data_IF_514274254218
#
_entry.id   IF_514274254218
#
_cell.length_a   1.000
_cell.length_b   1.000
_cell.length_c   1.000
_cell.angle_alpha   90.00
_cell.angle_beta   90.00
_cell.angle_gamma   90.00
#
_symmetry.space_group_name_H-M   'P 1'
#
loop_
_entity.id
_entity.type
_entity.pdbx_description
1 polymer ?
#
# COMPACT_ATOMS: atom_id res chain seq x y z
N UNK A 1 -8.49 2.80 7.60
CA UNK A 1 -8.59 4.09 6.99
C UNK A 1 -9.14 4.93 7.99
N UNK A 2 -8.18 5.87 9.01
CA UNK A 2 -9.06 6.68 9.82
C UNK A 2 -9.03 7.79 8.89
N UNK A 3 -10.37 8.25 9.41
CA UNK A 3 -11.13 9.51 8.97
C UNK A 3 -11.69 9.85 7.15
N UNK A 4 -12.15 9.00 6.36
CA UNK A 4 -12.85 9.07 5.42
C UNK A 4 -14.10 8.95 5.60
N UNK A 5 -14.38 9.68 4.44
CA UNK A 5 -16.44 9.68 4.92
C UNK A 5 -16.85 8.87 3.48
N UNK A 6 -17.71 7.67 3.99
CA UNK A 6 -17.93 7.24 3.05
C UNK A 6 -19.25 8.17 2.43
N UNK A 7 -19.17 7.84 0.84
CA UNK A 7 -19.97 8.64 0.51
C UNK A 7 -21.39 7.79 -0.28
N UNK A 8 -21.33 6.19 -0.59
CA UNK A 8 -21.92 5.64 -1.30
C UNK A 8 -21.49 4.56 -1.99
N UNK A 9 -21.97 3.74 -2.76
CA UNK A 9 -20.94 3.10 -3.68
C UNK A 9 -21.46 3.97 -5.27
N UNK A 10 -20.66 3.32 -5.93
CA UNK A 10 -20.24 4.04 -7.35
C UNK A 10 -20.14 2.71 -8.55
N UNK A 11 -20.90 2.48 -9.06
CA UNK A 11 -20.78 1.11 -9.82
C UNK A 11 -20.41 -0.03 -9.50
N UNK A 12 -21.01 -0.36 -8.02
CA UNK A 12 -20.79 -1.50 -7.45
C UNK A 12 -18.99 -1.20 -6.05
N UNK A 13 -18.56 -0.14 -6.69
CA UNK A 13 -17.44 0.02 -6.07
C UNK A 13 -17.58 1.18 -4.99
N UNK A 14 -17.18 1.13 -3.24
CA UNK A 14 -17.31 1.95 -2.15
C UNK A 14 -16.68 2.99 -2.20
N UNK A 15 -17.25 4.21 -2.31
CA UNK A 15 -16.59 5.50 -2.67
C UNK A 15 -16.66 6.42 -1.07
N UNK A 16 -15.32 6.92 -0.83
CA UNK A 16 -14.65 7.28 -0.10
C UNK A 16 -14.70 9.07 -0.42
N UNK A 17 -14.63 10.30 0.65
CA UNK A 17 -13.89 10.97 0.69
C UNK A 17 -13.42 11.35 2.17
N UNK A 18 -11.71 12.12 1.26
CA UNK A 18 -10.95 12.25 2.56
C UNK A 18 -11.27 13.93 2.92
N UNK A 19 -11.67 14.10 3.96
CA UNK A 19 -11.91 15.68 4.60
C UNK A 19 -11.08 17.14 3.58
N UNK A 20 -9.67 16.53 3.51
CA UNK A 20 -8.45 17.05 2.63
C UNK A 20 -9.19 17.82 1.71
N UNK A 21 -10.64 16.88 0.86
CA UNK A 21 -11.00 17.32 -0.90
C UNK A 21 -11.87 18.68 -0.26
N UNK A 22 -12.75 18.43 0.46
CA UNK A 22 -13.47 19.83 0.57
C UNK A 22 -12.92 21.28 1.17
N UNK A 23 -11.51 20.81 1.29
CA UNK A 23 -10.56 22.27 1.36
C UNK A 23 -10.19 22.51 -0.13
N UNK A 24 -9.78 21.61 -0.95
CA UNK A 24 -9.75 21.67 -2.53
C UNK A 24 -11.18 22.01 -3.09
N UNK A 25 -11.65 21.64 -2.87
CA UNK A 25 -13.20 21.85 -3.73
C UNK A 25 -13.76 23.29 -3.15
N UNK A 26 -13.70 24.05 -1.58
CA UNK A 26 -13.27 25.28 -1.65
C UNK A 26 -12.49 26.21 -2.40
N UNK A 27 -11.24 26.11 -2.45
CA UNK A 27 -10.32 26.57 -3.41
C UNK A 27 -9.91 26.81 -4.22
N UNK A 28 -10.65 25.53 -5.25
CA UNK A 28 -10.89 25.65 -6.86
C UNK A 28 -12.09 26.46 -6.79
N UNK A 29 -13.36 26.33 -6.28
CA UNK A 29 -14.50 27.03 -6.70
C UNK A 29 -14.31 28.43 -6.14
N UNK A 30 -13.41 28.95 -5.42
CA UNK A 30 -13.21 30.15 -4.95
C UNK A 30 -11.95 30.94 -6.22
N UNK A 31 -11.22 30.14 -7.16
CA UNK A 31 -10.49 30.72 -8.23
C UNK A 31 -11.22 30.56 -9.02
N UNK A 32 -11.66 29.57 -9.31
CA UNK A 32 -13.03 30.10 -10.64
C UNK A 32 -13.83 30.90 -10.46
N UNK A 33 -14.61 30.86 -9.38
CA UNK A 33 -15.89 32.08 -9.33
C UNK A 33 -15.38 33.70 -9.28
N UNK A 34 -13.80 33.72 -8.80
CA UNK A 34 -13.04 34.73 -9.02
C UNK A 34 -12.95 35.44 -10.34
N UNK A 35 -12.43 34.19 -10.71
CA UNK A 35 -11.78 34.07 -12.23
C UNK A 35 -12.77 34.58 -13.44
N UNK A 36 -13.98 34.15 -13.24
CA UNK A 36 -15.40 34.03 -14.07
C UNK A 36 -15.89 35.55 -13.62
N UNK A 37 -15.96 35.91 -12.59
CA UNK A 37 -16.45 37.20 -12.52
C UNK A 37 -15.53 38.04 -12.85
N UNK A 38 -14.19 37.93 -12.79
CA UNK A 38 -13.32 39.29 -13.13
C UNK A 38 -13.27 39.34 -15.22
N UNK A 39 -13.48 38.13 -15.77
CA UNK A 39 -13.50 37.94 -16.79
C UNK A 39 -14.94 38.39 -17.67
N UNK A 40 -15.89 38.09 -16.76
CA UNK A 40 -17.24 38.57 -17.11
C UNK A 40 -17.82 39.45 -15.87
N UNK A 41 -17.88 40.81 -16.11
CA UNK A 41 -18.61 41.73 -14.91
C UNK A 41 -19.60 41.67 -15.04
N UNK A 42 -20.41 41.41 -16.13
CA UNK A 42 -22.18 41.50 -15.70
C UNK A 42 -22.67 39.99 -14.93
N UNK A 43 -21.33 39.32 -14.58
CA UNK A 43 -22.31 38.28 -13.82
C UNK A 43 -22.47 38.97 -12.29
N UNK A 44 -23.46 38.39 -11.72
CA UNK A 44 -23.73 38.76 -10.60
C UNK A 44 -22.64 37.73 -9.37
N UNK A 45 -22.59 38.62 -7.92
CA UNK A 45 -21.56 37.70 -7.52
C UNK A 45 -21.51 36.00 -7.17
N UNK A 46 -23.03 35.78 -6.70
CA UNK A 46 -23.77 34.21 -6.65
C UNK A 46 -24.20 33.89 -7.84
N UNK A 47 -24.08 34.43 -9.19
CA UNK A 47 -24.14 33.24 -10.11
C UNK A 47 -22.66 33.10 -10.88
N UNK A 48 -21.28 34.26 -10.49
CA UNK A 48 -20.34 33.56 -10.65
C UNK A 48 -19.62 32.14 -9.64
N UNK A 49 -20.21 32.57 -8.24
CA UNK A 49 -19.92 31.59 -7.93
C UNK A 49 -20.64 30.16 -7.74
N UNK A 50 -21.67 30.21 -8.15
CA UNK A 50 -22.96 28.85 -8.60
C UNK A 50 -21.82 28.11 -9.78
N UNK A 51 -21.54 28.91 -10.54
CA UNK A 51 -20.31 28.74 -12.13
C UNK A 51 -19.37 27.97 -11.69
N UNK A 52 -18.49 28.56 -10.80
CA UNK A 52 -17.14 28.38 -9.90
C UNK A 52 -17.67 26.90 -9.49
N UNK A 53 -18.49 26.83 -8.40
CA UNK A 53 -19.19 25.19 -7.78
C UNK A 53 -19.18 24.42 -8.96
N UNK A 54 -20.11 25.00 -9.72
CA UNK A 54 -20.49 23.46 -11.11
C UNK A 54 -18.75 23.20 -11.59
N UNK A 55 -18.10 24.12 -12.02
CA UNK A 55 -16.66 23.72 -12.77
C UNK A 55 -15.72 23.02 -11.55
N UNK A 56 -15.91 23.20 -10.10
CA UNK A 56 -15.10 22.67 -9.58
C UNK A 56 -15.58 21.24 -9.50
N UNK A 57 -17.02 20.97 -8.93
CA UNK A 57 -17.90 19.59 -9.25
C UNK A 57 -17.44 18.59 -10.59
N UNK A 58 -17.27 19.30 -11.82
CA UNK A 58 -17.06 18.48 -12.73
C UNK A 58 -15.75 18.34 -13.45
N UNK A 59 -14.83 19.58 -12.31
CA UNK A 59 -13.51 18.59 -12.17
C UNK A 59 -12.94 17.70 -11.76
N UNK A 60 -13.93 17.35 -10.53
CA UNK A 60 -13.90 16.59 -9.78
C UNK A 60 -14.41 15.16 -10.33
N UNK A 61 -15.68 15.15 -10.67
CA UNK A 61 -16.08 14.11 -11.85
C UNK A 61 -15.33 13.27 -12.67
N UNK A 62 -14.40 14.10 -13.46
CA UNK A 62 -13.52 13.86 -14.62
C UNK A 62 -12.50 13.10 -13.77
N UNK A 63 -11.55 13.55 -12.41
CA UNK A 63 -11.20 12.87 -11.85
C UNK A 63 -11.68 11.47 -11.31
N UNK A 64 -12.80 10.90 -11.20
CA UNK A 64 -13.60 9.80 -10.33
C UNK A 64 -13.83 9.11 -12.01
N UNK A 65 -14.13 9.70 -13.26
CA UNK A 65 -14.55 8.86 -14.39
C UNK A 65 -12.49 8.42 -14.91
N UNK A 66 -11.63 9.23 -14.71
CA UNK A 66 -10.47 8.54 -15.06
C UNK A 66 -10.00 7.60 -13.55
N UNK A 67 -10.47 7.55 -12.31
CA UNK A 67 -9.81 6.28 -11.47
C UNK A 67 -10.90 5.38 -12.01
N UNK A 68 -12.38 5.54 -12.66
CA UNK A 68 -13.40 5.00 -12.51
C UNK A 68 -12.83 3.66 -14.37
N UNK A 69 -11.74 4.41 -15.10
CA UNK A 69 -11.34 4.24 -16.39
C UNK A 69 -10.29 2.96 -15.66
N UNK A 70 -9.20 2.93 -14.87
CA UNK A 70 -8.36 2.49 -14.20
C UNK A 70 -9.18 0.73 -13.92
N UNK A 71 -10.53 1.13 -13.12
CA UNK A 71 -11.00 0.74 -12.27
C UNK A 71 -12.04 -0.55 -13.10
N UNK A 72 -12.46 -0.05 -14.12
CA UNK A 72 -13.72 -0.53 -15.02
C UNK A 72 -12.30 -1.90 -15.58
N UNK A 73 -11.64 -1.45 -16.09
CA UNK A 73 -10.39 -2.44 -16.70
C UNK A 73 -9.90 -3.15 -15.69
N UNK A 74 -9.70 -2.99 -14.67
CA UNK A 74 -9.27 -4.18 -13.83
C UNK A 74 -10.29 -5.23 -13.33
N UNK A 75 -11.39 -5.09 -13.45
CA UNK A 75 -13.12 -5.69 -13.04
C UNK A 75 -13.05 -6.12 -14.30
N UNK A 76 -12.97 -5.91 -15.13
CA UNK A 76 -13.08 -6.79 -16.52
C UNK A 76 -11.52 -7.76 -16.76
N UNK A 77 -10.50 -7.60 -15.73
CA UNK A 77 -9.49 -8.47 -15.78
C UNK A 77 -10.04 -9.36 -14.34
N UNK A 78 -11.01 -9.39 -13.87
CA UNK A 78 -11.41 -10.28 -12.65
C UNK A 78 -10.33 -9.98 -11.44
N UNK A 79 -9.88 -8.59 -11.06
CA UNK A 79 -9.37 -8.22 -10.06
C UNK A 79 -10.09 -6.90 -9.15
N UNK A 80 -10.34 -7.48 -8.48
CA UNK A 80 -11.95 -6.46 -7.39
C UNK A 80 -11.18 -5.02 -7.38
N UNK A 81 -11.71 -4.16 -6.80
CA UNK A 81 -11.74 -2.78 -6.60
C UNK A 81 -11.92 -2.65 -5.10
N UNK A 82 -11.19 -2.71 -4.23
CA UNK A 82 -11.88 -2.67 -2.97
C UNK A 82 -12.57 -0.82 -2.57
N UNK A 83 -12.04 -0.09 -3.06
CA UNK A 83 -12.44 1.44 -2.96
C UNK A 83 -12.29 2.65 -3.78
N UNK A 84 -12.98 3.58 -4.20
CA UNK A 84 -12.16 4.77 -4.85
C UNK A 84 -12.24 5.70 -3.79
N UNK A 85 -11.16 6.51 -3.60
CA UNK A 85 -11.10 7.48 -2.18
C UNK A 85 -10.69 8.97 -3.13
N UNK A 86 -11.55 9.88 -3.16
CA UNK A 86 -11.06 10.93 -3.29
C UNK A 86 -10.23 11.94 -2.30
N UNK A 87 -9.06 12.65 -2.38
CA UNK A 87 -8.38 13.43 -1.29
C UNK A 87 -7.47 14.62 -2.01
N UNK A 88 -6.54 15.40 -1.43
CA UNK A 88 -6.15 16.92 -1.78
C UNK A 88 -5.09 16.54 -3.04
N UNK A 89 -4.85 15.50 -3.29
CA UNK A 89 -4.02 15.51 -4.92
C UNK A 89 -5.22 14.57 -5.77
N UNK A 90 -5.88 13.95 -5.50
CA UNK A 90 -6.89 13.55 -6.55
C UNK A 90 -7.87 12.30 -6.08
N UNK A 91 -7.71 11.42 -7.21
CA UNK A 91 -8.16 9.59 -6.93
C UNK A 91 -7.29 8.69 -5.99
N UNK A 92 -7.34 7.93 -5.71
CA UNK A 92 -6.77 6.42 -5.24
C UNK A 92 -8.15 5.35 -5.25
N UNK A 93 -7.45 4.79 -6.76
CA UNK A 93 -8.40 3.45 -6.80
C UNK A 93 -7.58 2.42 -5.63
N UNK A 94 -8.30 1.98 -4.89
CA UNK A 94 -7.45 0.28 -4.35
C UNK A 94 -8.04 -1.01 -4.69
N UNK A 95 -6.99 -1.66 -5.12
CA UNK A 95 -6.84 -2.85 -6.41
C UNK A 95 -7.18 -4.10 -5.05
N UNK A 96 -7.61 -4.92 -5.15
CA UNK A 96 -7.94 -6.18 -3.90
C UNK A 96 -6.11 -6.88 -4.09
N UNK A 97 -5.57 -7.13 -5.83
CA UNK A 97 -4.65 -7.62 -5.78
C UNK A 97 -3.81 -7.47 -7.50
N UNK A 98 -2.74 -7.30 -7.15
CA UNK A 98 -1.81 -6.62 -8.62
C UNK A 98 -2.29 -7.73 -9.81
N UNK A 99 -2.00 -6.89 -10.64
CA UNK A 99 -1.64 -7.46 -12.03
C UNK A 99 -1.10 -8.67 -12.39
N UNK A 100 -1.60 -10.11 -12.65
CA UNK A 100 -1.23 -11.03 -12.72
C UNK A 100 0.13 -11.06 -14.18
N UNK A 101 -0.16 -9.87 -15.10
CA UNK A 101 0.75 -10.62 -16.55
C UNK A 101 0.72 -8.41 -16.70
N UNK A 102 1.97 -8.76 -17.62
CA UNK A 102 2.55 -7.05 -17.71
C UNK A 102 1.77 -6.73 -18.53
N UNK A 103 0.33 -7.32 -19.35
CA UNK A 103 -0.36 -7.44 -20.63
C UNK A 103 -1.64 -6.23 -19.62
N UNK A 104 -1.89 -7.16 -18.48
CA UNK A 104 -2.94 -6.83 -17.45
C UNK A 104 -2.55 -5.85 -16.98
N UNK A 105 -1.20 -5.29 -16.45
CA UNK A 105 -0.83 -3.94 -16.05
C UNK A 105 -0.78 -3.19 -16.85
N UNK A 106 -0.54 -2.92 -17.84
CA UNK A 106 -0.41 -2.22 -19.33
C UNK A 106 -1.83 -1.74 -19.40
N UNK A 107 -2.76 -2.48 -19.72
CA UNK A 107 -4.26 -2.26 -19.88
C UNK A 107 -5.03 -1.13 -18.79
N UNK A 108 -4.89 -1.66 -17.75
CA UNK A 108 -5.35 -0.83 -16.40
C UNK A 108 -4.40 0.55 -15.99
N UNK A 109 -3.46 0.27 -16.19
CA UNK A 109 -2.37 2.18 -16.38
C UNK A 109 -3.23 2.79 -17.35
N UNK A 110 -2.83 2.46 -18.66
CA UNK A 110 -3.40 3.43 -19.81
C UNK A 110 -4.96 3.75 -19.71
N UNK A 111 -5.97 3.11 -19.03
CA UNK A 111 -7.44 3.35 -18.76
C UNK A 111 -7.54 4.74 -18.53
N UNK A 112 -7.23 5.25 -17.21
CA UNK A 112 -7.18 6.26 -16.79
C UNK A 112 -6.89 7.89 -17.47
N UNK A 113 -5.74 7.64 -18.11
CA UNK A 113 -5.38 9.09 -18.96
C UNK A 113 -6.31 8.78 -20.38
N UNK A 114 -7.00 7.48 -20.83
CA UNK A 114 -7.75 7.51 -22.26
C UNK A 114 -9.00 7.89 -21.87
N UNK A 115 -9.46 7.62 -20.52
CA UNK A 115 -10.42 8.44 -20.43
C UNK A 115 -10.12 9.85 -20.17
N UNK A 116 -9.43 10.48 -19.62
CA UNK A 116 -9.15 11.69 -19.53
C UNK A 116 -9.08 12.13 -20.99
N UNK A 117 -8.26 11.74 -21.86
CA UNK A 117 -8.51 12.68 -23.17
C UNK A 117 -9.55 12.39 -24.28
N UNK A 118 -10.19 11.11 -23.63
CA UNK A 118 -11.47 11.41 -24.27
C UNK A 118 -12.80 12.17 -23.58
N UNK A 119 -12.87 12.66 -22.52
CA UNK A 119 -13.31 14.00 -21.50
C UNK A 119 -13.07 15.02 -22.83
N UNK A 120 -11.80 15.23 -22.70
CA UNK A 120 -10.79 16.55 -23.45
C UNK A 120 -11.43 16.60 -24.78
N UNK A 121 -11.77 15.06 -25.28
CA UNK A 121 -11.95 15.91 -27.08
C UNK A 121 -13.70 15.78 -26.82
N UNK A 122 -14.48 14.81 -26.09
CA UNK A 122 -16.03 14.91 -25.81
C UNK A 122 -15.84 16.91 -25.52
N UNK A 123 -15.28 17.21 -24.67
CA UNK A 123 -16.25 18.67 -23.61
C UNK A 123 -15.55 20.03 -24.53
N UNK A 124 -14.36 19.27 -25.55
CA UNK A 124 -14.19 20.57 -26.94
C UNK A 124 -14.70 19.77 -27.88
N UNK A 125 -15.49 19.29 -28.30
CA UNK A 125 -16.45 18.92 -29.56
C UNK A 125 -17.94 19.72 -29.23
N UNK A 126 -18.07 19.81 -27.98
CA UNK A 126 -19.60 19.97 -27.53
C UNK A 126 -19.04 21.84 -27.23
N UNK A 127 -18.00 21.87 -26.80
CA UNK A 127 -17.80 23.68 -27.42
C UNK A 127 -17.75 24.12 -28.98
N UNK A 128 -17.03 23.83 -29.46
CA UNK A 128 -17.21 23.98 -30.88
C UNK A 128 -18.34 23.55 -31.92
N UNK A 129 -19.11 22.40 -31.91
CA UNK A 129 -20.74 21.85 -31.93
C UNK A 129 -21.66 23.22 -32.03
N UNK A 130 -21.61 23.50 -30.51
CA UNK A 130 -22.63 24.51 -29.95
C UNK A 130 -22.42 26.28 -29.92
N UNK A 131 -21.31 26.26 -30.77
CA UNK A 131 -20.83 27.72 -30.65
C UNK A 131 -20.49 28.61 -29.62
N UNK A 132 -20.40 27.70 -28.53
CA UNK A 132 -20.50 28.12 -26.88
C UNK A 132 -19.85 29.48 -26.75
N UNK A 133 -19.75 30.48 -26.28
CA UNK A 133 -19.64 31.67 -25.88
C UNK A 133 -19.76 32.39 -24.63
N UNK A 134 -19.26 33.22 -24.29
CA UNK A 134 -19.62 33.76 -22.80
C UNK A 134 -18.98 32.40 -21.53
N UNK A 135 -19.10 32.83 -20.45
CA UNK A 135 -19.06 31.64 -19.15
C UNK A 135 -18.97 30.38 -19.53
N UNK A 136 -19.87 29.82 -20.70
CA UNK A 136 -19.48 28.65 -20.75
C UNK A 136 -18.98 28.22 -21.72
N UNK A 137 -18.13 28.92 -22.86
CA UNK A 137 -17.18 28.49 -23.18
C UNK A 137 -15.65 28.39 -22.43
N UNK A 138 -15.81 29.71 -21.31
CA UNK A 138 -14.48 29.52 -20.39
C UNK A 138 -14.70 27.99 -19.95
N UNK A 139 -16.12 27.96 -19.17
CA UNK A 139 -16.14 26.90 -18.27
C UNK A 139 -15.56 25.34 -19.36
N UNK A 140 -16.17 25.28 -20.57
CA UNK A 140 -15.67 23.91 -21.18
C UNK A 140 -14.24 24.17 -21.72
N UNK A 141 -13.75 25.49 -21.93
CA UNK A 141 -12.16 25.20 -22.17
C UNK A 141 -11.53 25.07 -20.74
N UNK A 142 -12.06 25.71 -19.36
CA UNK A 142 -11.22 24.42 -18.45
C UNK A 142 -11.17 23.29 -18.08
N UNK A 143 -12.46 22.44 -18.47
CA UNK A 143 -12.89 21.24 -18.30
C UNK A 143 -11.97 20.36 -19.46
N UNK A 144 -11.56 20.89 -20.70
CA UNK A 144 -10.94 20.16 -21.51
C UNK A 144 -9.16 20.36 -21.43
N UNK A 145 -8.95 21.30 -20.92
CA UNK A 145 -7.31 21.76 -20.68
C UNK A 145 -7.24 21.31 -19.47
N UNK A 146 -7.55 20.92 -18.13
CA UNK A 146 -7.54 20.57 -17.36
C UNK A 146 -7.62 18.64 -17.49
N UNK A 147 -8.46 18.33 -18.31
CA UNK A 147 -8.59 16.97 -19.14
C UNK A 147 -7.42 16.29 -19.50
N UNK A 148 -6.86 17.09 -20.05
CA UNK A 148 -5.69 17.01 -21.10
C UNK A 148 -4.61 17.02 -20.31
N UNK A 149 -4.43 18.31 -19.52
CA UNK A 149 -2.97 18.40 -18.32
C UNK A 149 -2.62 16.85 -17.56
N UNK A 150 -4.24 16.38 -17.38
CA UNK A 150 -4.40 15.17 -16.33
C UNK A 150 -3.79 14.08 -17.03
N UNK A 151 -4.46 13.79 -18.48
CA UNK A 151 -3.58 13.07 -19.15
C UNK A 151 -2.43 12.80 -19.73
N UNK A 152 -2.18 14.26 -19.70
CA UNK A 152 -0.44 14.54 -20.26
C UNK A 152 0.52 14.10 -19.11
N UNK A 153 0.08 14.85 -17.86
CA UNK A 153 0.78 14.87 -16.48
C UNK A 153 0.73 12.96 -16.01
N UNK A 154 -0.24 12.29 -15.92
CA UNK A 154 -0.57 10.71 -15.67
C UNK A 154 0.71 10.18 -16.46
N UNK A 155 0.79 10.31 -17.84
CA UNK A 155 1.34 9.82 -18.71
C UNK A 155 3.08 9.82 -18.76
N UNK A 156 3.19 10.70 -17.49
CA UNK A 156 5.23 10.75 -17.81
C UNK A 156 5.58 9.84 -16.80
N UNK A 157 6.75 9.24 -18.09
CA UNK A 157 6.98 7.52 -17.54
C UNK A 157 7.76 7.67 -16.01
N UNK A 158 7.02 7.70 -15.16
CA UNK A 158 7.92 7.68 -13.97
C UNK A 158 6.73 7.20 -12.77
N UNK A 159 7.13 6.28 -11.78
CA UNK A 159 6.23 6.29 -10.48
C UNK A 159 6.42 7.51 -10.19
N UNK A 160 5.18 8.06 -9.04
CA UNK A 160 3.82 6.94 -9.18
C UNK A 160 2.70 7.08 -9.82
N UNK A 161 3.20 7.48 -10.95
CA UNK A 161 2.20 8.14 -12.16
C UNK A 161 1.42 6.91 -13.07
N UNK A 162 0.43 6.90 -13.61
CA UNK A 162 0.58 6.25 -14.74
C UNK A 162 1.29 5.06 -15.55
N UNK A 163 1.68 6.68 -16.54
CA UNK A 163 2.88 6.35 -17.41
C UNK A 163 4.08 5.44 -16.65
N UNK A 164 4.31 6.03 -15.35
CA UNK A 164 5.43 4.99 -14.70
C UNK A 164 4.75 3.52 -14.69
N UNK A 165 3.87 3.17 -14.13
CA UNK A 165 3.36 1.76 -14.58
C UNK A 165 2.78 1.21 -15.45
N UNK A 166 2.88 2.32 -16.76
CA UNK A 166 2.90 1.37 -18.45
C UNK A 166 4.28 1.34 -18.02
N UNK A 167 5.91 2.01 -17.77
CA UNK A 167 7.13 1.94 -17.90
C UNK A 167 7.19 0.84 -17.18
N UNK A 168 6.36 0.58 -16.26
CA UNK A 168 7.00 -0.84 -15.07
C UNK A 168 6.56 -1.79 -15.80
N UNK A 169 4.92 -1.86 -16.60
CA UNK A 169 4.64 -2.92 -17.04
C UNK A 169 5.18 -3.35 -18.64
N UNK A 170 5.88 -2.66 -19.35
CA UNK A 170 6.61 -2.73 -20.24
C UNK A 170 8.12 -3.43 -19.99
N UNK A 171 8.73 -2.75 -19.10
CA UNK A 171 10.09 -3.33 -18.43
C UNK A 171 9.30 -4.73 -18.22
N UNK A 172 8.33 -5.43 -17.40
CA UNK A 172 8.32 -6.54 -16.76
C UNK A 172 8.17 -6.96 -17.90
N UNK A 173 7.61 -7.13 -19.01
CA UNK A 173 7.36 -7.54 -20.59
C UNK A 173 8.53 -7.84 -21.31
N UNK A 174 9.63 -7.34 -20.93
CA UNK A 174 10.99 -7.01 -21.73
C UNK A 174 12.03 -8.26 -21.03
N UNK A 175 11.69 -8.07 -18.92
CA UNK A 175 12.64 -8.44 -18.44
C UNK A 175 12.10 -9.98 -17.63
N UNK A 176 10.88 -10.27 -18.05
CA UNK A 176 10.49 -11.25 -17.32
C UNK A 176 9.67 -11.43 -15.21
N UNK A 177 10.42 -9.60 -15.22
CA UNK A 177 10.52 -9.80 -13.62
C UNK A 177 9.82 -8.52 -13.67
N UNK A 178 8.40 -8.45 -13.04
CA UNK A 178 7.78 -7.21 -12.07
C UNK A 178 8.36 -6.35 -11.22
N UNK A 179 9.68 -6.78 -10.24
CA UNK A 179 10.47 -6.23 -9.51
C UNK A 179 11.38 -5.02 -10.15
N UNK A 180 11.76 -5.69 -11.42
CA UNK A 180 13.07 -4.84 -12.01
C UNK A 180 12.06 -3.52 -12.91
N UNK A 181 10.82 -4.21 -13.23
CA UNK A 181 9.84 -2.81 -13.59
C UNK A 181 9.76 -1.95 -12.94
N UNK A 182 8.90 -2.40 -11.56
CA UNK A 182 9.20 -1.25 -10.24
C UNK A 182 10.36 -0.20 -10.36
N UNK A 183 11.43 -0.93 -10.21
CA UNK A 183 12.35 -0.21 -9.50
C UNK A 183 13.14 0.45 -10.70
N UNK A 184 13.24 0.13 -12.05
CA UNK A 184 12.94 1.11 -13.25
C UNK A 184 12.34 2.26 -13.28
N UNK A 185 11.08 1.94 -13.23
CA UNK A 185 9.68 3.04 -13.68
C UNK A 185 9.83 3.94 -12.31
N UNK A 186 10.74 3.66 -10.75
CA UNK A 186 10.85 4.60 -9.63
C UNK A 186 12.31 5.54 -10.58
N UNK A 187 13.01 4.88 -10.38
CA UNK A 187 14.25 6.02 -10.62
C UNK A 187 14.40 6.73 -11.85
N UNK A 188 13.46 6.68 -12.89
CA UNK A 188 12.77 7.64 -13.89
C UNK A 188 11.73 8.34 -13.23
N UNK A 189 10.84 8.06 -12.12
CA UNK A 189 9.97 8.72 -11.63
C UNK A 189 11.09 10.04 -10.61
N UNK A 190 12.09 9.19 -10.13
CA UNK A 190 12.86 9.88 -9.02
C UNK A 190 13.66 11.15 -9.95
N UNK A 191 14.02 10.90 -11.54
CA UNK A 191 14.65 11.97 -11.93
C UNK A 191 13.20 12.88 -12.65
N UNK A 192 12.37 12.66 -13.19
CA UNK A 192 11.65 13.72 -12.99
C UNK A 192 11.17 14.12 -11.47
N UNK A 193 11.06 13.90 -10.43
CA UNK A 193 11.10 14.67 -8.94
C UNK A 193 12.05 15.72 -9.09
N UNK A 194 13.09 14.80 -9.35
CA UNK A 194 14.78 15.93 -9.30
C UNK A 194 14.15 17.55 -9.98
N UNK A 195 13.67 16.71 -11.41
CA UNK A 195 13.73 17.98 -12.32
C UNK A 195 12.66 18.96 -11.93
N UNK A 196 11.76 18.38 -11.25
CA UNK A 196 10.83 19.43 -10.72
C UNK A 196 11.05 19.71 -9.55
N UNK A 197 11.78 19.64 -8.80
CA UNK A 197 12.29 20.25 -7.40
C UNK A 197 13.11 21.55 -7.74
N UNK A 198 14.01 21.21 -9.06
CA UNK A 198 14.98 22.16 -9.88
C UNK A 198 14.71 23.25 -10.02
N UNK A 199 13.58 23.02 -11.34
CA UNK A 199 12.78 23.47 -11.44
C UNK A 199 11.93 25.26 -10.39
N UNK A 200 11.43 24.67 -9.42
CA UNK A 200 10.99 25.37 -8.28
C UNK A 200 12.02 26.09 -7.16
N UNK A 201 13.17 25.42 -7.35
CA UNK A 201 13.94 25.71 -6.47
C UNK A 201 14.54 27.25 -7.07
N UNK A 202 15.57 26.99 -8.57
CA UNK A 202 15.81 27.78 -9.56
C UNK A 202 15.75 29.27 -9.28
N UNK A 203 14.70 29.30 -9.94
CA UNK A 203 13.64 30.50 -10.29
C UNK A 203 13.25 30.98 -8.51
N UNK A 204 13.72 30.35 -7.28
CA UNK A 204 13.67 31.03 -5.89
C UNK A 204 14.56 31.45 -6.08
N UNK A 205 15.84 30.49 -5.97
CA UNK A 205 16.78 31.26 -5.37
C UNK A 205 17.82 32.24 -6.24
N UNK A 206 17.40 32.24 -7.55
CA UNK A 206 17.83 33.87 -8.30
C UNK A 206 17.83 34.28 -8.75
N UNK A 207 15.89 34.38 -9.13
CA UNK A 207 15.21 35.84 -9.45
C UNK A 207 13.87 35.70 -8.26
N UNK A 208 14.17 35.49 -6.75
CA UNK A 208 12.97 35.66 -5.85
C UNK A 208 11.74 35.29 -6.19
N UNK A 209 11.44 34.38 -7.32
CA UNK A 209 9.89 34.19 -7.70
C UNK A 209 9.73 32.76 -6.84
N UNK A 210 8.67 32.97 -5.92
CA UNK A 210 8.18 31.90 -5.65
C UNK A 210 6.56 31.52 -6.46
N UNK A 211 6.59 32.00 -7.90
CA UNK A 211 5.80 31.31 -9.01
C UNK A 211 5.52 29.74 -8.69
N UNK A 212 6.87 29.03 -8.78
CA UNK A 212 7.28 27.64 -9.04
C UNK A 212 7.18 26.68 -7.78
N UNK A 213 6.58 27.57 -6.52
CA UNK A 213 6.75 26.88 -5.53
C UNK A 213 6.15 25.26 -5.05
N UNK A 214 4.76 25.53 -6.27
CA UNK A 214 4.17 24.23 -6.63
C UNK A 214 5.15 23.09 -6.94
N UNK A 215 6.24 23.05 -7.94
CA UNK A 215 7.09 22.11 -8.58
C UNK A 215 8.01 21.47 -7.36
N UNK A 216 7.92 22.22 -5.84
CA UNK A 216 8.43 21.84 -4.96
C UNK A 216 7.87 20.56 -4.57
N UNK A 217 6.64 20.64 -3.95
CA UNK A 217 5.77 20.11 -3.29
C UNK A 217 5.40 18.75 -4.10
N UNK A 218 5.23 19.17 -5.73
CA UNK A 218 4.93 18.03 -6.91
C UNK A 218 6.56 17.05 -7.11
N UNK A 219 7.54 17.75 -7.03
CA UNK A 219 8.55 17.18 -6.76
C UNK A 219 9.27 15.99 -5.44
N UNK A 220 8.91 16.85 -4.82
CA UNK A 220 9.11 16.01 -3.45
C UNK A 220 7.84 14.79 -3.30
N UNK A 221 6.75 14.78 -3.69
CA UNK A 221 5.81 14.14 -3.93
C UNK A 221 5.90 12.76 -4.71
N UNK A 222 6.62 13.12 -5.97
CA UNK A 222 7.32 11.91 -6.77
C UNK A 222 8.54 11.17 -6.21
N UNK A 223 9.35 12.41 -5.28
CA UNK A 223 10.36 11.46 -5.27
C UNK A 223 10.34 10.82 -4.18
N UNK A 224 9.77 11.11 -3.03
CA UNK A 224 9.02 10.22 -1.53
C UNK A 224 8.53 8.61 -2.34
N UNK A 225 7.34 8.93 -3.63
CA UNK A 225 6.90 7.67 -3.65
C UNK A 225 7.10 7.27 -4.58
N UNK A 226 8.61 7.43 -5.32
CA UNK A 226 9.19 6.74 -6.09
C UNK A 226 10.06 6.14 -5.36
N UNK A 227 10.95 6.77 -4.57
CA UNK A 227 11.78 5.89 -3.10
C UNK A 227 11.25 4.79 -2.63
N UNK A 228 9.80 4.97 -1.88
CA UNK A 228 9.16 3.81 -1.23
C UNK A 228 8.92 2.84 -2.08
N UNK A 229 8.39 3.13 -3.43
CA UNK A 229 8.12 1.53 -4.51
C UNK A 229 9.04 1.10 -4.83
N UNK A 230 10.44 1.48 -4.88
CA UNK A 230 11.67 1.41 -5.56
C UNK A 230 12.13 -0.01 -4.16
N UNK A 231 12.30 0.50 -2.96
CA UNK A 231 12.53 0.03 -1.36
C UNK A 231 11.60 -0.98 -1.65
N UNK A 232 10.24 -0.61 -1.38
CA UNK A 232 9.08 -2.19 -1.23
C UNK A 232 9.74 -2.91 -2.58
N UNK A 233 9.59 -2.58 -3.96
CA UNK A 233 9.93 -4.14 -5.15
C UNK A 233 11.45 -4.58 -4.39
N UNK A 234 12.42 -3.74 -4.18
CA UNK A 234 13.50 -4.50 -3.74
C UNK A 234 13.54 -5.80 -2.18
N UNK A 235 12.24 -4.94 -1.28
CA UNK A 235 12.02 -6.44 -0.31
C UNK A 235 11.35 -7.29 -0.61
N UNK A 236 10.76 -7.37 -1.64
CA UNK A 236 9.38 -8.21 -2.23
C UNK A 236 10.53 -8.92 -3.50
N UNK A 237 11.61 -8.00 -4.23
CA UNK A 237 12.37 -9.34 -4.93
C UNK A 237 13.00 -10.55 -3.88
N UNK A 238 13.85 -9.32 -3.14
CA UNK A 238 14.35 -10.62 -2.33
C UNK A 238 13.88 -11.58 -1.46
N UNK A 239 12.72 -11.51 -1.04
CA UNK A 239 11.73 -12.53 -0.74
C UNK A 239 11.10 -13.64 -1.84
N UNK A 240 10.95 -13.29 -2.54
CA UNK A 240 10.83 -13.67 -4.09
C UNK A 240 11.47 -15.70 -3.74
N UNK A 241 10.86 -16.50 -3.99
CA UNK A 241 11.13 -17.65 -3.85
C UNK A 241 11.81 -18.29 -2.44
N UNK A 242 11.74 -17.53 -1.13
CA UNK A 242 11.54 -18.26 -0.30
C UNK A 242 10.39 -18.64 0.49
N UNK A 243 10.40 -19.09 1.63
CA UNK A 243 9.35 -20.31 2.11
C UNK A 243 9.39 -19.69 3.73
N UNK A 244 8.45 -20.26 4.41
CA UNK A 244 8.33 -19.88 5.61
C UNK A 244 9.68 -20.39 7.10
N UNK A 245 10.10 -21.46 6.04
CA UNK A 245 10.81 -22.79 6.45
C UNK A 245 12.40 -21.75 6.70
N UNK A 246 12.63 -21.05 5.08
CA UNK A 246 14.05 -20.12 4.89
C UNK A 246 14.64 -19.34 5.96
N UNK A 247 13.20 -18.67 7.12
CA UNK A 247 13.39 -17.65 8.00
C UNK A 247 13.12 -18.22 9.13
N UNK A 248 12.83 -19.46 9.48
CA UNK A 248 12.80 -19.75 10.78
C UNK A 248 14.06 -19.69 11.70
N UNK A 249 13.61 -19.16 12.76
CA UNK A 249 14.89 -19.71 13.78
C UNK A 249 15.64 -20.48 14.06
N UNK A 250 16.90 -20.99 14.34
CA UNK A 250 17.56 -22.08 14.72
C UNK A 250 17.05 -22.57 16.34
N UNK A 251 17.30 -21.32 17.11
CA UNK A 251 17.25 -21.49 18.73
C UNK A 251 15.54 -21.30 19.11
N UNK A 252 14.84 -21.88 18.27
CA UNK A 252 12.92 -22.11 19.12
C UNK A 252 13.35 -22.47 20.07
N UNK A 253 12.45 -21.92 21.19
CA UNK A 253 12.55 -22.84 22.53
C UNK A 253 11.58 -23.42 22.10
N UNK A 254 11.75 -24.82 22.24
CA UNK A 254 10.53 -25.87 22.32
C UNK A 254 11.14 -26.87 22.95
N UNK A 255 9.72 -27.25 23.76
CA UNK A 255 9.72 -28.27 25.12
C UNK A 255 8.94 -29.27 24.82
N UNK A 256 9.38 -30.62 25.36
CA UNK A 256 7.97 -31.42 25.46
C UNK A 256 6.48 -31.10 26.43
N UNK A 257 5.58 -31.74 25.62
CA UNK A 257 4.16 -31.78 26.35
C UNK A 257 4.02 -32.59 27.66
N UNK A 258 5.45 -33.68 27.66
CA UNK A 258 5.24 -34.18 28.79
C UNK A 258 6.25 -34.40 29.91
N UNK A 259 7.12 -32.91 29.47
CA UNK A 259 8.01 -32.64 30.44
C UNK A 259 7.09 -31.88 31.67
N UNK A 260 7.36 -32.45 33.19
CA UNK A 260 6.85 -31.83 34.71
C UNK A 260 7.21 -30.28 34.56
N UNK A 261 6.67 -29.45 35.25
CA UNK A 261 7.15 -28.29 35.54
C UNK A 261 8.26 -28.27 36.35
N UNK A 262 8.71 -29.54 36.82
CA UNK A 262 9.98 -28.76 37.92
C UNK A 262 11.49 -29.21 36.80
N UNK A 263 10.98 -30.64 35.93
CA UNK A 263 11.99 -30.62 34.71
C UNK A 263 12.28 -29.10 34.16
N UNK A 264 11.29 -28.53 33.97
CA UNK A 264 11.09 -27.16 32.37
C UNK A 264 11.92 -26.25 33.41
N UNK A 265 11.29 -26.19 34.80
CA UNK A 265 12.38 -25.10 35.36
C UNK A 265 13.78 -24.96 35.58
N UNK A 266 14.02 -26.71 35.74
CA UNK A 266 15.54 -27.12 36.21
C UNK A 266 15.84 -26.70 34.90
N UNK A 267 15.66 -27.27 33.65
CA UNK A 267 15.81 -26.93 32.21
C UNK A 267 16.24 -25.74 31.83
N UNK A 268 15.12 -24.76 31.98
CA UNK A 268 15.84 -23.26 31.75
C UNK A 268 16.78 -22.76 32.08
N UNK A 269 16.76 -22.83 33.98
CA UNK A 269 18.14 -22.41 34.64
C UNK A 269 19.60 -23.18 34.13
N UNK A 270 19.40 -24.00 33.41
CA UNK A 270 20.97 -24.67 33.04
C UNK A 270 21.57 -24.27 31.74
N UNK A 271 19.99 -23.60 30.51
CA UNK A 271 20.27 -23.20 29.37
C UNK A 271 20.49 -21.71 29.86
N UNK A 272 20.25 -21.38 30.42
CA UNK A 272 20.69 -19.55 30.66
C UNK A 272 20.03 -18.72 29.76
N UNK A 273 19.02 -18.94 28.96
CA UNK A 273 18.28 -18.51 28.17
C UNK A 273 16.96 -17.34 28.38
N UNK A 274 16.78 -16.32 28.30
CA UNK A 274 15.46 -15.81 28.63
C UNK A 274 14.43 -15.71 27.89
N UNK A 275 14.21 -16.69 27.81
CA UNK A 275 13.07 -17.00 26.59
C UNK A 275 11.88 -16.89 27.37
N UNK A 276 10.81 -16.14 27.13
CA UNK A 276 9.35 -15.98 27.83
C UNK A 276 8.27 -16.73 27.38
N UNK A 277 8.71 -17.36 26.06
CA UNK A 277 7.61 -18.40 25.13
C UNK A 277 8.17 -19.45 24.80
N UNK A 278 7.40 -20.48 24.95
CA UNK A 278 7.54 -21.67 24.49
C UNK A 278 6.93 -22.21 23.56
N UNK A 279 7.07 -22.96 22.53
CA UNK A 279 6.30 -23.61 21.95
C UNK A 279 6.42 -25.34 22.45
N UNK A 280 5.20 -25.39 22.56
CA UNK A 280 5.14 -27.41 22.98
C UNK A 280 4.63 -28.29 22.13
N UNK A 281 5.43 -29.82 22.19
CA UNK A 281 5.35 -30.27 21.06
C UNK A 281 5.04 -32.02 22.29
N UNK A 282 3.97 -32.68 21.45
CA UNK A 282 4.07 -33.84 21.50
C UNK A 282 5.38 -34.85 21.49
N UNK A 283 5.51 -36.55 21.72
CA UNK A 283 6.58 -37.38 21.27
C UNK A 283 6.51 -37.61 19.45
N UNK A 284 5.88 -37.01 18.79
CA UNK A 284 5.90 -36.97 17.54
C UNK A 284 6.39 -35.64 16.49
N UNK A 285 6.99 -34.99 17.79
CA UNK A 285 7.17 -33.52 17.26
C UNK A 285 6.24 -32.60 16.55
N UNK A 286 4.64 -32.84 16.94
CA UNK A 286 3.43 -32.60 16.51
C UNK A 286 3.61 -30.83 18.05
N UNK A 287 2.91 -29.81 17.06
CA UNK A 287 2.86 -28.64 17.87
C UNK A 287 1.47 -28.92 18.40
N UNK A 288 1.29 -28.78 19.94
CA UNK A 288 0.30 -28.84 20.62
C UNK A 288 -0.28 -27.97 21.25
N UNK A 289 0.54 -27.03 21.57
CA UNK A 289 0.41 -25.41 22.52
C UNK A 289 1.37 -24.69 22.42
N UNK A 290 1.27 -23.68 23.26
CA UNK A 290 1.88 -22.81 23.30
C UNK A 290 2.16 -22.50 25.39
N UNK A 291 3.17 -21.78 25.44
CA UNK A 291 3.46 -21.59 27.03
C UNK A 291 4.28 -20.22 27.20
N UNK A 292 3.94 -19.61 28.00
CA UNK A 292 4.62 -18.16 28.17
C UNK A 292 4.70 -17.94 29.85
N UNK A 293 6.08 -17.42 30.27
CA UNK A 293 6.44 -17.42 31.66
C UNK A 293 6.06 -15.85 32.09
N UNK A 294 5.66 -14.96 30.79
CA UNK A 294 5.15 -13.90 31.56
C UNK A 294 3.94 -13.32 30.91
N UNK A 295 3.20 -12.62 31.75
CA UNK A 295 1.81 -12.65 31.61
C UNK A 295 1.16 -11.71 30.65
N UNK A 296 1.92 -11.69 29.60
CA UNK A 296 1.38 -10.95 28.41
C UNK A 296 0.53 -11.95 27.29
N UNK A 297 -0.59 -11.35 26.79
CA UNK A 297 -1.69 -12.04 25.98
C UNK A 297 -1.82 -13.23 25.75
N UNK A 298 -1.02 -14.29 25.94
CA UNK A 298 -0.59 -15.75 25.44
C UNK A 298 -0.19 -16.01 26.71
N UNK A 299 -0.32 -15.80 28.35
CA UNK A 299 0.13 -16.49 29.35
C UNK A 299 -0.69 -17.23 29.80
N UNK A 300 -0.56 -18.45 30.29
CA UNK A 300 -1.51 -18.97 31.51
C UNK A 300 -0.64 -18.51 32.88
N UNK A 301 -1.63 -17.99 33.45
CA UNK A 301 -2.02 -17.21 35.02
C UNK A 301 -1.88 -18.38 35.54
N UNK A 302 -1.82 -19.51 35.37
CA UNK A 302 -1.99 -20.83 35.78
C UNK A 302 -0.10 -21.62 36.31
N UNK A 303 0.73 -21.04 35.83
CA UNK A 303 2.46 -21.07 36.88
C UNK A 303 2.42 -20.68 37.60
N UNK A 304 2.09 -19.48 38.28
CA UNK A 304 1.98 -18.81 39.21
C UNK A 304 0.86 -19.19 40.86
N UNK A 305 -0.52 -20.11 39.89
CA UNK A 305 -1.33 -20.31 40.51
C UNK A 305 -0.85 -21.83 41.66
N UNK A 306 0.26 -23.02 40.60
CA UNK A 306 0.11 -24.22 40.55
C UNK A 306 1.60 -23.93 42.23
N UNK A 307 0.99 -24.33 43.33
CA UNK A 307 2.15 -24.86 44.02
C UNK A 307 3.27 -25.46 44.01
N UNK A 308 4.62 -24.81 44.66
CA UNK A 308 5.93 -25.41 43.52
C UNK A 308 6.22 -27.38 44.51
N UNK A 309 5.27 -27.47 44.87
CA UNK A 309 5.25 -29.16 45.87
C UNK A 309 4.75 -29.48 44.29
N UNK A 310 3.45 -29.34 43.74
CA UNK A 310 2.75 -30.37 42.78
C UNK A 310 3.92 -30.23 41.28
N UNK A 311 5.01 -29.18 41.09
CA UNK A 311 5.67 -28.90 40.22
C UNK A 311 6.18 -30.18 39.12
N UNK A 312 6.86 -31.33 40.38
CA UNK A 312 7.08 -32.39 39.77
C UNK A 312 5.87 -33.90 39.41
N UNK A 313 4.85 -33.09 39.67
CA UNK A 313 3.55 -34.25 38.99
C UNK A 313 2.65 -33.39 38.27
N UNK A 314 2.88 -32.21 38.08
CA UNK A 314 2.46 -31.37 36.76
C UNK A 314 2.70 -31.31 35.53
N UNK A 315 2.28 -31.91 34.60
CA UNK A 315 3.13 -31.96 33.14
C UNK A 315 3.08 -30.57 32.75
N UNK A 316 3.87 -29.91 31.35
CA UNK A 316 3.31 -28.86 30.50
C UNK A 316 2.19 -28.78 29.68
N UNK A 317 1.77 -30.40 29.26
CA UNK A 317 0.21 -30.73 28.64
C UNK A 317 -0.91 -29.89 29.59
N UNK A 318 -0.81 -29.75 30.78
CA UNK A 318 -1.95 -29.66 31.87
C UNK A 318 -2.09 -28.06 31.95
N UNK A 319 -1.03 -27.69 31.86
CA UNK A 319 -0.72 -25.98 31.84
C UNK A 319 -0.75 -24.81 30.77
N UNK A 320 -0.13 -25.95 29.37
CA UNK A 320 -0.36 -25.12 27.95
C UNK A 320 -1.32 -24.52 27.36
N UNK A 321 -1.22 -23.77 26.68
CA UNK A 321 -2.77 -23.43 26.00
C UNK A 321 -2.84 -23.97 24.20
N UNK A 322 -4.04 -24.84 24.24
CA UNK A 322 -3.71 -25.17 23.04
C UNK A 322 -3.58 -24.18 21.59
N UNK A 323 -2.87 -24.36 20.79
CA UNK A 323 -2.65 -23.76 19.94
C UNK A 323 -3.47 -24.31 18.49
N UNK A 324 -4.72 -23.10 18.33
CA UNK A 324 -5.47 -23.52 16.83
C UNK A 324 -4.48 -23.35 15.67
N UNK A 325 -4.94 -24.00 14.38
CA UNK A 325 -4.58 -23.82 13.11
C UNK A 325 -3.84 -22.17 12.51
N UNK A 326 -5.62 -21.41 12.89
CA UNK A 326 -5.31 -19.90 12.26
C UNK A 326 -4.08 -19.41 13.51
N UNK A 327 -3.53 -19.66 14.07
CA UNK A 327 -2.05 -19.24 14.31
C UNK A 327 -0.73 -19.92 13.90
N UNK A 328 -0.92 -20.92 13.24
CA UNK A 328 0.34 -21.16 12.66
C UNK A 328 0.29 -20.93 11.05
N UNK A 329 1.55 -21.37 10.61
CA UNK A 329 1.92 -21.15 9.02
C UNK A 329 2.66 -22.53 8.60
N UNK A 330 2.53 -22.72 7.24
CA UNK A 330 3.07 -23.60 6.83
C UNK A 330 4.36 -23.68 6.36
N UNK A 331 5.20 -24.60 6.26
CA UNK A 331 6.88 -23.95 5.71
C UNK A 331 6.92 -24.15 4.58
N UNK A 332 6.24 -24.45 3.99
CA UNK A 332 6.35 -24.36 2.31
C UNK A 332 5.81 -22.59 1.76
N UNK A 333 4.71 -21.97 2.93
CA UNK A 333 3.92 -20.80 2.46
C UNK A 333 4.92 -19.70 2.06
N UNK A 334 5.20 -19.01 0.62
CA UNK A 334 6.08 -17.92 0.30
C UNK A 334 5.91 -16.95 1.73
N UNK A 335 7.11 -16.84 2.11
CA UNK A 335 7.57 -15.81 3.06
C UNK A 335 6.95 -14.54 3.13
N UNK A 336 6.85 -14.54 1.54
CA UNK A 336 6.12 -13.00 1.51
C UNK A 336 4.94 -12.78 2.02
N UNK A 337 3.68 -13.63 1.73
CA UNK A 337 2.54 -14.03 1.89
C UNK A 337 2.93 -14.00 3.91
N UNK A 338 3.60 -14.37 4.34
CA UNK A 338 3.86 -14.62 5.93
C UNK A 338 4.25 -13.10 6.16
N UNK A 339 4.79 -12.78 5.96
CA UNK A 339 5.14 -11.03 6.35
C UNK A 339 4.28 -10.41 6.29
N UNK A 340 3.19 -10.58 5.15
CA UNK A 340 1.54 -9.56 5.00
C UNK A 340 1.07 -10.27 6.19
N UNK A 341 0.87 -11.40 6.46
CA UNK A 341 0.06 -12.04 7.65
C UNK A 341 0.24 -11.33 8.93
N UNK A 342 1.76 -11.37 9.20
CA UNK A 342 2.63 -11.00 10.24
C UNK A 342 1.56 -9.09 10.63
N UNK A 343 2.08 -8.68 9.49
CA UNK A 343 1.82 -7.28 9.76
C UNK A 343 0.03 -7.05 9.26
N UNK A 344 -0.78 -7.75 9.33
CA UNK A 344 -1.87 -7.60 9.26
C UNK A 344 -2.81 -7.92 10.25
N UNK A 345 -2.03 -9.01 10.56
CA UNK A 345 -2.45 -9.51 12.15
C UNK A 345 -2.09 -8.87 13.92
N UNK A 346 -0.97 -7.75 13.28
CA UNK A 346 -0.19 -7.31 13.68
C UNK A 346 0.44 -8.28 15.20
N UNK A 347 0.91 -9.29 14.55
CA UNK A 347 1.79 -10.11 14.88
C UNK A 347 3.41 -10.13 15.11
N UNK A 348 4.49 -10.59 16.02
CA UNK A 348 5.50 -10.32 15.65
C UNK A 348 6.35 -11.66 15.52
N UNK A 349 5.15 -12.93 15.78
CA UNK A 349 5.57 -14.35 16.16
C UNK A 349 4.44 -14.80 15.14
N UNK A 350 5.49 -16.16 14.43
CA UNK A 350 4.02 -17.32 14.19
C UNK A 350 5.35 -18.73 14.06
N UNK A 351 4.20 -19.45 14.81
CA UNK A 351 4.81 -20.91 14.71
C UNK A 351 4.64 -21.51 13.50
N UNK A 352 6.16 -22.50 12.65
CA UNK A 352 6.09 -22.96 11.24
C UNK A 352 6.01 -24.00 11.82
N UNK A 353 4.95 -24.98 10.89
CA UNK A 353 4.56 -26.47 11.07
C UNK A 353 4.42 -26.89 8.98
N UNK A 354 5.05 -28.05 9.33
CA UNK A 354 4.90 -29.15 8.41
C UNK A 354 3.28 -29.87 7.96
N UNK A 355 3.20 -29.96 6.68
CA UNK A 355 1.65 -30.54 6.62
C UNK A 355 1.52 -31.48 7.57
N UNK A 356 2.43 -32.51 7.79
CA UNK A 356 1.62 -33.58 8.78
C UNK A 356 1.75 -32.90 10.21
N UNK A 357 1.58 -31.32 10.68
CA UNK A 357 1.80 -30.77 12.03
C UNK A 357 2.82 -30.70 12.59
N UNK A 358 4.36 -31.99 12.20
CA UNK A 358 5.38 -31.22 12.75
C UNK A 358 5.94 -29.83 13.03
N UNK A 359 6.36 -29.46 13.52
CA UNK A 359 6.74 -28.06 14.67
C UNK A 359 8.49 -27.94 13.44
N UNK A 360 8.45 -27.38 12.96
CA UNK A 360 10.13 -26.56 12.19
C UNK A 360 10.52 -25.55 13.04
N UNK A 361 9.94 -25.23 13.71
CA UNK A 361 10.20 -23.68 14.66
C UNK A 361 9.87 -22.63 14.78
N UNK A 362 10.45 -21.24 15.02
CA UNK A 362 9.30 -20.13 14.87
C UNK A 362 10.09 -18.81 14.24
N UNK A 363 9.28 -18.45 13.20
CA UNK A 363 9.22 -17.49 12.41
C UNK A 363 8.97 -16.17 13.37
N UNK A 364 10.35 -14.98 13.53
CA UNK A 364 9.91 -14.07 13.77
C UNK A 364 10.23 -13.08 13.01
N UNK A 365 9.26 -11.49 12.94
CA UNK A 365 9.94 -10.18 11.81
C UNK A 365 10.86 -10.30 12.16
N UNK A 366 11.69 -10.16 13.04
CA UNK A 366 13.67 -9.96 13.37
C UNK A 366 13.96 -10.84 12.61
N UNK A 367 13.95 -11.85 12.33
CA UNK A 367 14.93 -12.50 11.90
C UNK A 367 14.10 -12.94 9.89
N UNK A 368 13.26 -12.46 9.61
CA UNK A 368 13.12 -12.25 8.00
C UNK A 368 13.92 -10.73 8.34
N UNK A 369 13.73 -9.88 8.59
CA UNK A 369 14.32 -8.34 8.52
C UNK A 369 16.47 -8.81 9.25
N UNK A 370 16.74 -10.05 9.21
CA UNK A 370 18.16 -10.31 9.36
C UNK A 370 18.60 -11.20 8.15
N UNK A 371 17.28 -11.78 7.81
CA UNK A 371 17.71 -12.74 6.58
C UNK A 371 17.86 -11.91 5.01
N UNK A 372 17.13 -10.53 5.54
CA UNK A 372 17.07 -9.54 4.00
C UNK A 372 18.39 -8.74 4.30
N UNK A 373 19.37 -8.30 5.38
CA UNK A 373 20.00 -8.04 5.30
C UNK A 373 21.40 -8.94 5.13
N UNK A 374 21.37 -10.16 5.86
CA UNK A 374 22.31 -11.47 5.14
C UNK A 374 22.70 -10.96 3.72
N UNK A 375 21.67 -11.38 3.00
CA UNK A 375 21.15 -11.30 1.80
C UNK A 375 21.98 -9.57 0.84
N UNK A 376 22.39 -8.83 1.59
CA UNK A 376 22.70 -7.50 1.34
C UNK A 376 23.99 -7.41 0.78
N UNK A 377 24.78 -8.05 2.09
CA UNK A 377 26.19 -7.76 1.63
C UNK A 377 26.71 -8.74 0.42
N UNK A 378 28.00 -8.53 -0.02
CA UNK A 378 28.37 -9.04 -1.35
C UNK A 378 29.54 -10.31 -0.42
N UNK A 379 29.22 -11.91 -1.01
CA UNK A 379 29.92 -12.81 -0.02
C UNK A 379 31.58 -12.05 -0.21
N UNK A 380 32.21 -12.02 0.52
CA UNK A 380 33.68 -11.22 0.53
C UNK A 380 33.90 -12.92 0.06
N UNK A 381 34.60 -12.40 -1.29
CA UNK A 381 35.56 -13.37 -1.85
C UNK A 381 36.78 -13.44 -1.58
#
# INVERSE_FOLDING_TARGET
MNGTIRVGNLFGIPFYIHPSWFLVLGLVTWSYSSGLAAQFPQLSAGLALLLGLMTALMLFASVVAHELGHSFVAIGQGIDVKSITLFILGGLASLEKESKTPGEAFWVAIAGPMVSLLLCGIVTAIGVTTTASGPLAAILGVLASVNLALALFNLIPGLPLDGGNILKAIVWKITGNPYKGVTFASRVGQIFGWVAILSGIVPLLFFGSFGNFWNLLVGFFLLQNAGNAAQFARVQEKLTGLTAEDAVTQDSPIISANLTLREFADERVISGQNWHRFLVTDDDGQLVGAMSTTGYAYAVDNLRTIPTALWSETQVREVMRPITESTTVQSDRPLLEVMQLLEQQKLSVLPVIRENGVLVGILEKAAIIQLLQSRTQPNPA
#
